data_IF_544277843690
#
_entry.id   IF_544277843690
#
_cell.length_a   1.000
_cell.length_b   1.000
_cell.length_c   1.000
_cell.angle_alpha   90.00
_cell.angle_beta   90.00
_cell.angle_gamma   90.00
#
_symmetry.space_group_name_H-M   'P 1'
#
loop_
_entity.id
_entity.type
_entity.pdbx_description
1 polymer ?
#
# COMPACT_ATOMS: atom_id res chain seq x y z
N UNK A 1 2.41 -9.87 -1.71
CA UNK A 1 3.71 -8.74 -2.50
C UNK A 1 4.46 -8.45 -1.58
N UNK A 2 5.89 -8.61 -1.43
CA UNK A 2 6.94 -8.32 -0.88
C UNK A 2 8.06 -7.18 -1.76
N UNK A 3 8.11 -6.21 -1.14
CA UNK A 3 9.22 -5.31 -1.82
C UNK A 3 10.84 -5.32 -1.00
N UNK A 4 11.70 -6.42 -1.36
CA UNK A 4 12.57 -5.95 -0.95
C UNK A 4 13.59 -5.11 -1.80
N UNK A 5 15.09 -4.93 -0.70
CA UNK A 5 16.13 -3.87 -0.78
C UNK A 5 17.23 -4.99 -0.74
N UNK A 6 17.87 -5.55 -1.53
CA UNK A 6 18.86 -6.43 -1.63
C UNK A 6 20.02 -5.86 -0.86
N UNK A 7 20.74 -4.25 -0.88
CA UNK A 7 21.70 -3.48 -0.88
C UNK A 7 21.10 -2.50 0.03
N UNK A 8 21.33 -2.64 1.44
CA UNK A 8 21.02 -1.04 2.29
C UNK A 8 21.81 -0.18 2.37
N UNK A 9 21.62 1.10 2.19
CA UNK A 9 22.13 2.56 2.37
C UNK A 9 22.62 2.14 3.54
N UNK A 10 22.45 1.93 4.68
CA UNK A 10 23.12 1.44 5.75
C UNK A 10 23.27 0.17 7.17
N UNK A 11 24.26 0.38 7.31
CA UNK A 11 24.23 -0.76 8.56
C UNK A 11 23.95 -0.34 9.99
N UNK A 12 23.01 -0.98 10.37
CA UNK A 12 22.37 -0.72 11.73
C UNK A 12 22.78 -1.80 12.51
N UNK A 13 23.19 -1.87 13.87
CA UNK A 13 23.31 -3.33 14.50
C UNK A 13 22.32 -2.96 15.95
N UNK A 14 21.96 -4.28 16.25
CA UNK A 14 21.09 -3.93 17.38
C UNK A 14 22.11 -3.94 18.44
N UNK A 15 21.88 -2.72 19.37
CA UNK A 15 22.75 -2.57 20.35
C UNK A 15 22.15 -3.50 21.63
N UNK A 16 23.21 -3.52 22.75
CA UNK A 16 22.90 -4.41 24.01
C UNK A 16 22.30 -3.48 24.86
N UNK A 17 21.34 -4.06 25.67
CA UNK A 17 20.36 -3.55 26.79
C UNK A 17 20.76 -4.54 27.91
N UNK A 18 21.40 -3.45 28.84
CA UNK A 18 22.02 -3.99 30.24
C UNK A 18 20.79 -4.79 30.80
N UNK A 19 19.48 -4.51 30.45
CA UNK A 19 18.41 -5.21 31.17
C UNK A 19 17.57 -5.85 30.19
N UNK A 20 17.67 -6.89 30.22
CA UNK A 20 17.19 -7.57 28.95
C UNK A 20 15.40 -7.54 28.97
N UNK A 21 15.21 -6.33 29.41
CA UNK A 21 13.39 -6.40 29.83
C UNK A 21 12.29 -6.72 28.57
N UNK A 22 12.69 -6.59 27.08
CA UNK A 22 12.25 -7.43 26.15
C UNK A 22 12.76 -8.56 25.77
N UNK A 23 13.58 -9.27 26.40
CA UNK A 23 14.19 -10.29 25.70
C UNK A 23 14.60 -10.55 24.51
N UNK A 24 15.00 -9.38 23.64
CA UNK A 24 15.71 -9.03 22.30
C UNK A 24 17.29 -9.00 22.47
N UNK A 25 18.18 -9.12 23.59
CA UNK A 25 19.74 -9.35 23.63
C UNK A 25 20.24 -10.44 23.01
N UNK A 26 19.35 -11.61 22.48
CA UNK A 26 19.66 -12.54 21.50
C UNK A 26 19.77 -11.97 20.09
N UNK A 27 19.65 -10.65 19.49
CA UNK A 27 19.73 -10.11 18.36
C UNK A 27 21.06 -9.12 18.34
N UNK A 28 21.76 -8.83 19.62
CA UNK A 28 22.69 -8.23 19.68
C UNK A 28 24.23 -8.60 18.85
N UNK A 29 24.37 -7.48 18.12
CA UNK A 29 25.54 -7.55 17.17
C UNK A 29 24.98 -8.21 15.68
N UNK A 30 23.63 -8.10 15.79
CA UNK A 30 23.14 -8.62 14.10
C UNK A 30 22.44 -7.23 13.41
N UNK A 31 22.30 -7.52 12.41
CA UNK A 31 22.17 -6.31 11.46
C UNK A 31 20.78 -6.23 11.47
N UNK A 32 20.28 -5.25 11.41
CA UNK A 32 18.81 -4.98 11.55
C UNK A 32 18.08 -5.80 10.00
N UNK A 33 18.59 -5.12 9.12
CA UNK A 33 18.56 -5.65 7.54
C UNK A 33 18.37 -6.94 7.57
N UNK A 34 19.27 -7.57 8.11
CA UNK A 34 19.31 -9.50 7.91
C UNK A 34 18.28 -9.56 8.77
N UNK A 35 17.70 -9.38 10.28
CA UNK A 35 16.62 -9.41 10.94
C UNK A 35 15.21 -9.27 9.94
N UNK A 36 15.00 -8.30 9.77
CA UNK A 36 13.88 -8.15 8.49
C UNK A 36 13.69 -8.70 7.31
N UNK A 37 14.71 -9.57 6.75
CA UNK A 37 14.99 -10.75 5.74
C UNK A 37 14.54 -11.77 6.44
N UNK A 38 14.89 -11.98 7.96
CA UNK A 38 14.18 -13.56 8.36
C UNK A 38 12.93 -13.21 9.21
N UNK A 39 11.99 -11.89 9.10
CA UNK A 39 10.96 -11.83 9.13
C UNK A 39 10.20 -12.31 8.07
N UNK A 40 10.73 -11.75 6.61
CA UNK A 40 10.24 -11.68 5.47
C UNK A 40 9.99 -13.24 5.04
N UNK A 41 10.79 -13.95 5.26
CA UNK A 41 11.43 -14.97 5.35
C UNK A 41 10.72 -16.19 5.73
N UNK A 42 10.28 -16.06 7.41
CA UNK A 42 8.91 -16.48 7.93
C UNK A 42 7.76 -16.15 7.95
N UNK A 43 7.94 -14.84 7.39
CA UNK A 43 5.94 -15.26 7.05
C UNK A 43 5.76 -15.32 5.79
N UNK A 44 6.76 -15.80 4.66
CA UNK A 44 6.51 -16.11 3.39
C UNK A 44 6.29 -17.76 3.49
N UNK A 45 7.20 -18.47 4.23
CA UNK A 45 7.01 -19.66 4.75
C UNK A 45 5.28 -20.17 5.46
N UNK A 46 5.43 -19.52 6.19
CA UNK A 46 3.81 -19.45 7.01
C UNK A 46 2.52 -19.74 5.58
N UNK A 47 2.99 -18.50 4.90
CA UNK A 47 1.69 -17.84 3.85
C UNK A 47 2.07 -19.48 2.77
N UNK A 48 3.07 -19.98 1.98
CA UNK A 48 3.27 -20.86 1.25
C UNK A 48 2.22 -22.31 2.20
N UNK A 49 2.67 -22.53 3.24
CA UNK A 49 2.28 -23.92 3.66
C UNK A 49 0.72 -23.32 4.06
N UNK A 50 0.01 -22.15 4.18
CA UNK A 50 -1.28 -21.91 4.21
C UNK A 50 -1.82 -21.61 3.05
N UNK A 51 -1.06 -22.24 1.79
CA UNK A 51 -1.63 -22.23 0.60
C UNK A 51 -1.79 -20.78 -0.35
N UNK A 52 -1.00 -19.92 0.02
CA UNK A 52 -1.26 -18.12 -0.38
C UNK A 52 0.31 -18.18 -1.16
N UNK A 53 -0.16 -17.75 -2.67
CA UNK A 53 0.70 -17.12 -3.30
C UNK A 53 1.47 -16.27 -2.98
N UNK A 54 3.29 -16.39 -3.11
CA UNK A 54 3.66 -15.05 -2.72
C UNK A 54 4.43 -14.66 -3.78
N UNK A 55 4.84 -13.13 -4.34
CA UNK A 55 5.58 -12.39 -5.14
C UNK A 55 6.57 -11.61 -4.16
N UNK A 56 7.78 -12.05 -5.12
CA UNK A 56 8.14 -10.81 -4.40
C UNK A 56 9.11 -9.60 -5.71
N UNK A 57 9.04 -8.42 -5.50
CA UNK A 57 9.63 -7.62 -6.12
C UNK A 57 11.23 -7.23 -5.53
N UNK A 58 12.59 -7.27 -6.19
CA UNK A 58 13.44 -7.04 -6.36
C UNK A 58 14.31 -5.43 -6.26
N UNK A 59 14.86 -4.87 -5.50
CA UNK A 59 15.23 -3.58 -6.12
C UNK A 59 16.52 -3.81 -5.06
N UNK A 60 17.82 -3.50 -6.42
CA UNK A 60 19.18 -3.55 -6.04
C UNK A 60 19.57 -3.00 -4.98
N UNK A 61 19.25 -1.54 -4.89
CA UNK A 61 19.68 -0.36 -3.79
C UNK A 61 18.19 0.26 -3.34
N UNK A 62 18.07 1.39 -2.63
CA UNK A 62 17.46 1.98 -2.32
C UNK A 62 17.48 3.43 -3.02
N UNK A 63 17.35 3.93 -4.05
CA UNK A 63 17.58 5.32 -4.74
C UNK A 63 16.54 5.78 -5.51
N UNK A 64 16.30 7.28 -5.77
CA UNK A 64 15.51 7.79 -6.59
C UNK A 64 15.20 6.92 -8.26
N UNK A 65 15.86 6.66 -8.47
CA UNK A 65 15.99 6.03 -9.67
C UNK A 65 14.90 4.45 -9.47
N UNK A 66 15.69 3.76 -8.67
CA UNK A 66 14.76 2.23 -8.66
C UNK A 66 13.56 2.56 -7.83
N UNK A 67 13.49 3.94 -6.97
CA UNK A 67 12.09 3.97 -6.22
C UNK A 67 11.13 4.31 -7.80
N UNK A 68 11.68 5.32 -8.34
CA UNK A 68 10.64 5.83 -9.64
C UNK A 68 10.45 4.35 -10.53
N UNK A 69 11.24 3.64 -10.95
CA UNK A 69 10.97 2.07 -11.08
C UNK A 69 9.82 1.55 -10.65
N UNK A 70 9.61 1.13 -9.52
CA UNK A 70 9.03 0.43 -8.42
C UNK A 70 7.19 1.12 -8.12
N UNK A 71 7.25 2.75 -8.31
CA UNK A 71 6.48 3.58 -8.86
C UNK A 71 5.79 3.22 -10.12
N UNK A 72 6.35 3.22 -11.18
CA UNK A 72 5.70 2.83 -12.12
C UNK A 72 5.22 1.68 -12.49
N UNK A 73 6.18 0.27 -11.94
CA UNK A 73 5.60 -1.15 -12.31
C UNK A 73 4.44 -1.15 -11.86
N UNK A 74 3.49 -0.56 -10.50
CA UNK A 74 2.85 -0.66 -9.83
C UNK A 74 1.90 0.28 -11.07
N UNK A 75 2.01 1.16 -11.32
CA UNK A 75 0.67 1.84 -12.46
C UNK A 75 0.53 1.38 -13.66
N UNK A 76 2.17 0.76 -14.22
CA UNK A 76 1.30 -0.39 -15.60
C UNK A 76 0.57 -1.39 -15.36
N UNK A 77 1.24 -2.48 -14.14
CA UNK A 77 0.54 -3.37 -13.44
C UNK A 77 -1.04 -3.26 -13.19
N UNK A 78 -1.57 -1.73 -12.82
CA UNK A 78 -2.69 -1.33 -12.43
C UNK A 78 -3.68 -1.00 -13.58
N UNK A 79 -2.93 -0.71 -14.54
CA UNK A 79 -3.19 -0.40 -15.74
C UNK A 79 -3.68 -1.50 -16.52
N UNK A 80 -2.68 -2.85 -16.46
CA UNK A 80 -2.85 -4.23 -17.27
C UNK A 80 -3.85 -4.84 -16.67
N UNK A 81 -3.97 -4.49 -15.09
CA UNK A 81 -5.31 -5.44 -14.58
C UNK A 81 -6.52 -5.28 -14.49
N UNK A 82 -6.78 -3.68 -14.86
CA UNK A 82 -7.82 -3.05 -15.37
C UNK A 82 -8.22 -3.57 -16.51
N UNK A 83 -7.51 -3.69 -17.31
CA UNK A 83 -8.13 -4.14 -18.91
C UNK A 83 -8.50 -5.14 -18.83
N UNK A 84 -7.76 -6.15 -17.90
CA UNK A 84 -7.96 -7.64 -18.09
C UNK A 84 -8.98 -7.93 -17.23
N UNK A 85 -9.62 -7.11 -16.14
CA UNK A 85 -10.80 -7.30 -15.37
C UNK A 85 -12.41 -6.25 -16.21
N UNK A 86 -11.71 -5.79 -17.60
CA UNK A 86 -12.55 -5.16 -18.43
C UNK A 86 -13.40 -3.89 -17.56
N UNK A 87 -12.41 -3.25 -16.77
CA UNK A 87 -12.82 -2.10 -16.70
C UNK A 87 -11.87 -1.06 -16.81
N UNK A 88 -12.36 0.49 -16.96
CA UNK A 88 -11.23 1.33 -16.95
C UNK A 88 -10.68 1.70 -16.08
N UNK A 89 -9.27 2.09 -15.90
CA UNK A 89 -8.80 1.92 -14.84
C UNK A 89 -8.33 3.42 -14.87
N UNK A 90 -8.40 4.44 -15.85
CA UNK A 90 -8.12 5.45 -15.42
C UNK A 90 -9.48 6.56 -15.20
N UNK A 91 -10.64 6.09 -14.64
CA UNK A 91 -12.11 6.46 -14.02
C UNK A 91 -12.03 6.19 -12.58
N UNK A 92 -13.04 7.10 -12.35
CA UNK A 92 -13.04 6.77 -10.44
C UNK A 92 -14.77 7.71 -10.61
N UNK A 93 -15.19 6.60 -10.71
CA UNK A 93 -16.94 6.61 -11.56
C UNK A 93 -17.57 7.30 -9.36
N UNK A 94 -17.36 5.82 -8.67
CA UNK A 94 -17.55 6.18 -7.36
C UNK A 94 -17.13 7.54 -6.89
N UNK A 95 -16.08 8.16 -7.37
CA UNK A 95 -15.63 9.75 -6.48
C UNK A 95 -16.19 11.01 -7.09
N UNK A 96 -16.30 10.64 -8.47
CA UNK A 96 -17.38 11.46 -9.54
C UNK A 96 -18.86 11.86 -8.87
N UNK A 97 -18.91 10.52 -8.14
CA UNK A 97 -20.57 10.75 -7.82
C UNK A 97 -20.94 11.34 -6.35
N UNK A 98 -19.35 10.86 -5.68
CA UNK A 98 -19.38 11.79 -3.93
C UNK A 98 -19.20 12.78 -4.52
N UNK A 99 -18.64 13.71 -5.33
CA UNK A 99 -18.20 15.03 -5.53
C UNK A 99 -19.32 15.39 -6.33
N UNK A 100 -20.15 15.21 -7.34
CA UNK A 100 -21.79 15.55 -7.21
C UNK A 100 -22.46 15.65 -6.25
N UNK A 101 -22.65 15.05 -5.09
CA UNK A 101 -23.55 14.57 -3.87
C UNK A 101 -23.31 15.89 -3.14
N UNK A 102 -21.99 16.00 -3.02
CA UNK A 102 -21.19 17.35 -2.24
C UNK A 102 -21.42 18.31 -2.66
N UNK A 103 -21.23 18.52 -4.09
CA UNK A 103 -21.60 19.88 -4.57
C UNK A 103 -23.01 20.35 -4.18
N UNK A 104 -24.24 19.49 -4.60
CA UNK A 104 -25.50 18.97 -4.51
C UNK A 104 -25.42 19.68 -3.10
N UNK A 105 -25.15 19.02 -2.31
CA UNK A 105 -25.46 19.49 -0.73
C UNK A 105 -24.90 20.67 -0.24
N UNK A 106 -23.88 21.10 -0.92
CA UNK A 106 -23.58 22.79 -0.62
C UNK A 106 -24.15 23.80 -1.73
N UNK A 107 -25.31 22.85 -2.24
CA UNK A 107 -25.76 24.18 -3.06
C UNK A 107 -24.55 24.88 -4.27
N UNK A 108 -23.94 24.08 -4.72
CA UNK A 108 -23.16 24.88 -5.96
C UNK A 108 -24.01 25.53 -7.01
N UNK A 109 -23.91 26.37 -7.41
CA UNK A 109 -24.42 26.86 -8.66
C UNK A 109 -24.62 25.59 -10.08
N UNK A 110 -25.40 25.66 -10.46
CA UNK A 110 -25.34 24.56 -11.81
C UNK A 110 -25.57 23.27 -11.03
N UNK A 111 -26.31 22.81 -10.01
CA UNK A 111 -26.43 21.74 -9.06
C UNK A 111 -27.72 21.63 -8.38
N UNK A 112 -28.47 22.58 -8.60
CA UNK A 112 -30.24 22.82 -8.37
C UNK A 112 -31.09 21.84 -8.30
N UNK A 113 -31.25 20.83 -9.32
CA UNK A 113 -32.06 20.05 -9.27
C UNK A 113 -31.20 18.73 -8.47
N UNK A 114 -29.91 18.26 -8.16
CA UNK A 114 -29.55 17.63 -7.49
C UNK A 114 -29.57 17.58 -6.12
N UNK A 115 -29.57 18.65 -5.76
CA UNK A 115 -29.78 19.60 -4.35
C UNK A 115 -31.12 19.40 -3.88
N UNK A 116 -31.93 19.55 -4.52
CA UNK A 116 -33.45 19.31 -4.52
C UNK A 116 -33.83 17.78 -4.04
N UNK A 117 -33.70 17.22 -4.97
CA UNK A 117 -33.21 16.11 -5.32
C UNK A 117 -32.86 15.02 -3.91
N UNK A 118 -31.70 15.55 -3.29
CA UNK A 118 -30.67 15.08 -2.18
C UNK A 118 -31.52 15.00 -1.09
N UNK A 119 -32.34 16.46 -0.68
CA UNK A 119 -32.67 17.11 0.60
C UNK A 119 -33.97 16.16 0.65
N UNK A 120 -34.64 16.50 -0.71
CA UNK A 120 -35.74 15.53 -0.75
C UNK A 120 -35.79 13.95 -0.20
N UNK A 121 -34.64 13.11 -0.71
CA UNK A 121 -34.40 11.81 0.16
C UNK A 121 -33.88 11.59 1.44
N UNK A 122 -33.33 12.75 2.23
CA UNK A 122 -32.60 12.86 3.43
C UNK A 122 -34.42 13.24 4.28
N UNK A 123 -35.28 14.02 3.96
CA UNK A 123 -36.07 13.99 4.74
C UNK A 123 -37.30 13.16 4.55
N UNK A 124 -36.96 11.62 3.83
CA UNK A 124 -37.81 10.98 3.80
C UNK A 124 -37.11 9.91 4.20
N UNK A 125 -36.27 9.52 4.92
CA UNK A 125 -35.15 8.44 5.16
C UNK A 125 -35.30 8.59 6.94
#
# INVERSE_FOLDING_TARGET
TVISIEKPNHTLLFPNAEENLDGLNFLVGKRVDDVNKMAELGTRLAHVDGGVPNMRVSMPELNEYYLGQVIYFFEIACGISGNILGVNPFNQPGVEAYKKNMFALLNKPGYEAESKAIKERLENE
#
